data_IF_688700788420
#
_entry.id   IF_688700788420
#
_cell.length_a   1.000
_cell.length_b   1.000
_cell.length_c   1.000
_cell.angle_alpha   90.00
_cell.angle_beta   90.00
_cell.angle_gamma   90.00
#
_symmetry.space_group_name_H-M   'P 1'
#
loop_
_entity.id
_entity.type
_entity.pdbx_description
1 polymer ?
#
# COMPACT_ATOMS: atom_id res chain seq x y z
N UNK A 1 26.14 -10.86 9.11
CA UNK A 1 25.58 -11.18 7.61
C UNK A 1 24.31 -9.99 7.48
N UNK A 2 24.04 -10.02 6.49
CA UNK A 2 22.66 -8.92 5.94
C UNK A 2 21.80 -9.96 5.88
N UNK A 3 20.14 -9.34 6.47
CA UNK A 3 18.90 -9.64 6.45
C UNK A 3 18.89 -9.70 5.32
N UNK A 4 18.14 -11.11 4.89
CA UNK A 4 17.18 -11.64 3.79
C UNK A 4 16.01 -10.63 3.77
N UNK A 5 15.45 -10.34 2.46
CA UNK A 5 14.10 -9.75 2.31
C UNK A 5 12.64 -10.43 3.15
N UNK A 6 13.58 -11.60 2.93
CA UNK A 6 12.23 -12.88 3.83
C UNK A 6 12.27 -12.57 5.21
N UNK A 7 13.22 -12.52 5.73
CA UNK A 7 13.83 -12.22 7.43
C UNK A 7 13.20 -10.74 7.71
N UNK A 8 13.08 -9.66 6.89
CA UNK A 8 12.67 -8.19 6.94
C UNK A 8 11.04 -8.42 7.26
N UNK A 9 10.70 -8.84 5.84
CA UNK A 9 9.25 -9.36 6.08
C UNK A 9 8.35 -9.96 7.22
N UNK A 10 8.88 -10.73 7.45
CA UNK A 10 8.71 -11.66 8.71
C UNK A 10 8.77 -10.98 9.89
N UNK A 11 9.74 -10.11 10.05
CA UNK A 11 10.29 -9.17 11.18
C UNK A 11 9.32 -7.91 11.58
N UNK A 12 8.70 -7.72 10.13
CA UNK A 12 7.88 -5.83 9.59
C UNK A 12 6.19 -6.82 10.23
N UNK A 13 5.72 -8.21 9.75
CA UNK A 13 4.97 -8.54 9.94
C UNK A 13 4.32 -9.09 11.25
N UNK A 14 5.51 -9.19 12.14
CA UNK A 14 4.94 -9.59 13.27
C UNK A 14 4.28 -8.20 14.51
N UNK A 15 4.90 -7.06 13.67
CA UNK A 15 4.66 -5.91 14.23
C UNK A 15 2.99 -5.38 13.67
N UNK A 16 2.40 -6.18 12.84
CA UNK A 16 1.44 -5.67 12.14
C UNK A 16 0.03 -6.20 13.03
N UNK A 17 -1.15 -5.70 12.40
CA UNK A 17 -2.05 -6.27 12.63
C UNK A 17 -2.95 -6.78 11.31
N UNK A 18 -3.36 -8.26 11.58
CA UNK A 18 -4.02 -8.42 10.46
C UNK A 18 -5.82 -8.42 10.23
N UNK A 19 -6.44 -7.88 9.46
CA UNK A 19 -8.03 -7.82 8.93
C UNK A 19 -8.56 -9.12 9.04
N UNK A 20 -9.50 -8.76 9.23
CA UNK A 20 -10.87 -10.22 8.59
C UNK A 20 -10.94 -10.33 7.28
N UNK A 21 -10.65 -11.51 6.70
CA UNK A 21 -11.02 -11.84 5.52
C UNK A 21 -12.37 -11.40 4.65
N UNK A 22 -13.22 -11.23 5.68
CA UNK A 22 -14.30 -10.05 5.02
C UNK A 22 -14.49 -8.87 5.05
N UNK A 23 -13.18 -8.16 5.44
CA UNK A 23 -13.54 -7.03 5.40
C UNK A 23 -12.52 -6.08 4.55
N UNK A 24 -12.70 -5.15 3.95
CA UNK A 24 -11.99 -4.00 2.99
C UNK A 24 -11.67 -2.59 3.55
N UNK A 25 -10.17 -2.14 3.75
CA UNK A 25 -10.43 -0.76 4.19
C UNK A 25 -10.84 0.23 3.47
N UNK A 26 -11.17 -0.48 1.75
CA UNK A 26 -11.75 0.82 0.67
C UNK A 26 -13.28 0.54 0.88
N UNK A 27 -13.81 -0.29 1.53
CA UNK A 27 -15.39 -0.06 1.76
C UNK A 27 -15.77 -0.01 3.38
N UNK A 28 -14.83 -0.18 4.01
CA UNK A 28 -15.47 0.45 5.81
C UNK A 28 -15.73 1.78 6.15
N UNK A 29 -16.08 2.28 6.74
CA UNK A 29 -16.26 3.59 7.16
C UNK A 29 -14.81 4.08 7.96
N UNK A 30 -14.38 5.46 7.41
CA UNK A 30 -13.30 5.70 7.62
C UNK A 30 -11.59 4.74 7.29
N UNK A 31 -12.42 3.77 6.23
CA UNK A 31 -10.90 3.15 5.62
C UNK A 31 -9.99 2.49 6.56
N UNK A 32 -10.94 1.81 8.12
CA UNK A 32 -10.51 1.14 9.49
C UNK A 32 -10.85 -0.10 8.95
N UNK A 33 -10.07 -1.10 8.45
CA UNK A 33 -10.36 -2.44 8.76
C UNK A 33 -10.87 -2.96 10.33
N UNK A 34 -11.75 -3.67 10.57
CA UNK A 34 -11.43 -4.99 11.77
C UNK A 34 -10.45 -5.54 11.40
N UNK A 35 -9.96 -6.18 12.92
CA UNK A 35 -8.72 -7.11 12.91
C UNK A 35 -9.13 -8.11 13.31
N UNK A 36 -8.66 -9.58 13.08
CA UNK A 36 -8.72 -10.62 13.59
C UNK A 36 -7.63 -10.52 14.67
N UNK A 37 -7.75 -11.81 15.82
CA UNK A 37 -6.75 -11.86 16.97
C UNK A 37 -5.59 -12.66 15.97
N UNK A 38 -5.91 -13.12 14.97
CA UNK A 38 -4.38 -13.71 13.88
C UNK A 38 -3.05 -13.19 14.21
N UNK A 39 -2.03 -14.17 14.96
CA UNK A 39 -0.41 -13.62 14.71
C UNK A 39 -0.06 -14.59 13.32
N UNK A 40 1.24 -13.51 12.99
CA UNK A 40 2.22 -14.38 12.10
C UNK A 40 2.69 -15.44 11.78
N UNK A 41 2.36 -16.15 12.88
CA UNK A 41 2.89 -17.60 13.35
C UNK A 41 1.56 -18.38 12.69
N UNK A 42 0.39 -17.73 13.15
CA UNK A 42 -0.92 -18.73 12.69
C UNK A 42 -1.04 -18.60 11.04
N UNK A 43 -0.65 -17.41 10.87
CA UNK A 43 -0.80 -16.78 9.08
C UNK A 43 0.54 -17.80 8.51
N UNK A 44 1.74 -18.34 8.71
CA UNK A 44 2.79 -18.71 8.54
C UNK A 44 2.94 -20.21 7.89
N UNK A 45 2.18 -20.76 9.49
CA UNK A 45 1.39 -22.41 9.56
C UNK A 45 0.53 -22.89 8.44
N UNK A 46 0.00 -22.25 8.01
CA UNK A 46 -1.06 -22.31 7.13
C UNK A 46 -0.64 -23.04 5.52
N UNK A 47 -1.38 -24.13 5.33
CA UNK A 47 -0.39 -24.77 4.02
C UNK A 47 -0.82 -23.53 2.77
N UNK A 48 0.85 -23.66 2.21
CA UNK A 48 0.68 -22.72 1.05
C UNK A 48 -0.08 -22.25 0.12
N UNK A 49 -1.30 -21.10 -0.26
CA UNK A 49 -2.23 -20.58 -1.26
C UNK A 49 -1.62 -20.46 -2.17
N UNK A 50 -2.35 -20.77 -3.01
CA UNK A 50 -2.26 -19.72 -4.50
C UNK A 50 -1.48 -18.89 -4.48
N UNK A 51 -0.61 -18.38 -5.20
CA UNK A 51 -0.02 -17.73 -5.24
C UNK A 51 -0.02 -16.77 -6.76
N UNK A 52 -0.22 -17.69 -7.32
CA UNK A 52 -0.61 -17.19 -8.62
C UNK A 52 -0.09 -15.16 -9.35
N UNK A 53 -1.70 -15.39 -8.71
CA UNK A 53 -1.72 -13.49 -8.84
C UNK A 53 -1.14 -12.92 -8.06
N UNK A 54 -0.58 -13.12 -7.10
CA UNK A 54 0.40 -12.27 -5.85
C UNK A 54 1.98 -11.99 -7.61
N UNK A 55 2.47 -13.25 -7.43
CA UNK A 55 3.76 -13.47 -8.56
C UNK A 55 3.42 -12.90 -9.76
N UNK A 56 1.72 -12.54 -10.43
CA UNK A 56 1.89 -11.82 -11.97
C UNK A 56 2.13 -10.52 -11.68
N UNK A 57 1.10 -10.07 -10.36
CA UNK A 57 0.93 -8.24 -10.07
C UNK A 57 2.26 -8.15 -9.49
N UNK A 58 2.93 -8.83 -9.02
CA UNK A 58 4.61 -8.50 -8.65
C UNK A 58 5.14 -8.62 -9.95
N UNK A 59 4.99 -9.00 -10.98
CA UNK A 59 6.10 -9.11 -11.90
C UNK A 59 5.34 -7.88 -12.78
N UNK A 60 4.53 -7.34 -13.04
CA UNK A 60 3.92 -6.26 -13.58
C UNK A 60 3.70 -4.98 -12.97
N UNK A 61 3.61 -4.57 -11.83
CA UNK A 61 4.43 -3.83 -10.96
C UNK A 61 5.93 -3.51 -10.87
N UNK A 62 6.44 -4.43 -10.92
CA UNK A 62 7.93 -4.76 -10.10
C UNK A 62 7.64 -4.33 -9.38
N UNK A 63 6.61 -5.00 -8.17
CA UNK A 63 6.88 -4.53 -6.65
C UNK A 63 8.14 -5.01 -5.58
N UNK A 64 8.40 -4.22 -4.89
CA UNK A 64 9.94 -4.96 -4.45
C UNK A 64 9.71 -6.05 -3.56
N UNK A 65 11.01 -6.65 -2.92
CA UNK A 65 11.10 -7.82 -2.72
C UNK A 65 10.67 -7.68 -1.39
N UNK A 66 10.69 -6.98 -0.11
CA UNK A 66 10.15 -6.60 0.95
C UNK A 66 8.54 -7.07 0.90
N UNK A 67 7.96 -6.27 -0.19
CA UNK A 67 6.69 -6.38 -0.15
C UNK A 67 6.03 -7.71 -0.78
N UNK A 68 6.83 -7.77 -1.86
CA UNK A 68 6.25 -9.43 -2.40
C UNK A 68 6.51 -10.32 -1.36
N UNK A 69 7.45 -10.32 -0.58
CA UNK A 69 7.85 -11.73 0.21
C UNK A 69 6.68 -11.65 1.26
N UNK A 70 6.17 -10.60 2.07
CA UNK A 70 4.95 -9.98 2.90
C UNK A 70 4.10 -10.40 2.50
N UNK A 71 3.20 -9.94 1.02
CA UNK A 71 1.89 -10.93 0.14
C UNK A 71 2.48 -12.18 0.55
N UNK A 72 3.46 -12.57 -0.13
CA UNK A 72 3.25 -14.41 -0.20
C UNK A 72 3.13 -15.13 1.27
N UNK A 73 3.74 -14.64 2.21
CA UNK A 73 3.37 -14.73 3.41
C UNK A 73 1.89 -14.50 4.10
N UNK A 74 1.30 -14.07 3.52
CA UNK A 74 -0.25 -13.81 3.77
C UNK A 74 -0.80 -15.52 3.39
N UNK A 75 -2.18 -15.75 3.97
CA UNK A 75 -3.06 -16.67 3.75
C UNK A 75 -3.77 -16.78 2.79
N UNK A 76 -3.89 -15.11 2.46
CA UNK A 76 -4.76 -14.98 1.20
C UNK A 76 -4.73 -14.07 0.18
N UNK A 77 -4.77 -14.12 -1.17
CA UNK A 77 -5.19 -12.77 -1.95
C UNK A 77 -6.01 -11.24 -1.37
N UNK A 78 -6.75 -11.55 -0.06
CA UNK A 78 -7.74 -10.72 0.44
C UNK A 78 -7.41 -10.21 1.93
N UNK A 79 -6.59 -11.04 2.09
CA UNK A 79 -6.05 -10.12 3.43
C UNK A 79 -5.25 -8.73 3.69
N UNK A 80 -6.01 -7.95 4.52
CA UNK A 80 -5.14 -6.88 4.59
C UNK A 80 -4.32 -7.11 5.96
N UNK A 81 -3.29 -6.14 6.08
CA UNK A 81 -2.23 -5.89 7.12
C UNK A 81 -1.97 -4.12 7.21
N UNK A 82 -2.56 -4.23 8.62
CA UNK A 82 -2.08 -2.61 9.08
C UNK A 82 -0.39 -2.60 9.67
N UNK A 83 -0.08 -1.89 9.14
CA UNK A 83 1.67 -1.33 9.95
C UNK A 83 1.27 0.30 10.40
N UNK A 84 1.29 0.09 11.47
CA UNK A 84 1.07 1.54 12.46
C UNK A 84 -0.46 2.29 11.74
N UNK A 85 -0.23 3.91 11.05
CA UNK A 85 -1.46 4.32 10.87
C UNK A 85 -1.58 3.76 9.33
N UNK A 86 -0.97 3.04 8.65
CA UNK A 86 -1.35 2.17 7.53
C UNK A 86 -2.15 0.81 7.51
N UNK A 87 -3.05 0.92 6.64
CA UNK A 87 -3.80 -0.29 5.90
C UNK A 87 -3.65 -0.75 4.35
N UNK A 88 -2.75 -1.67 4.74
CA UNK A 88 -2.13 -2.16 3.06
C UNK A 88 -3.11 -3.13 2.41
N UNK A 89 -3.48 -2.59 1.18
CA UNK A 89 -4.54 -3.33 0.41
C UNK A 89 -4.09 -4.77 0.38
N UNK A 90 -5.40 -5.49 0.14
CA UNK A 90 -5.53 -6.76 -0.28
C UNK A 90 -4.77 -6.90 -2.14
N UNK A 91 -4.49 -7.97 -2.05
CA UNK A 91 -3.61 -7.98 -3.63
C UNK A 91 -5.07 -8.01 -5.01
N UNK A 92 -5.93 -8.17 -4.76
CA UNK A 92 -7.20 -8.35 -5.38
C UNK A 92 -7.16 -6.54 -5.23
N UNK A 93 -7.19 -6.02 -4.73
CA UNK A 93 -7.31 -4.78 -5.01
C UNK A 93 -6.03 -3.67 -5.20
N UNK A 94 -4.88 -4.24 -4.84
CA UNK A 94 -4.16 -3.83 -5.90
C UNK A 94 -4.54 -3.98 -7.11
N UNK A 95 -4.46 -5.15 -7.78
CA UNK A 95 -4.58 -5.59 -8.95
C UNK A 95 -5.72 -5.09 -9.42
N UNK A 96 -7.07 -4.49 -9.04
CA UNK A 96 -7.90 -4.14 -9.74
C UNK A 96 -7.76 -2.34 -9.90
N UNK A 97 -6.83 -1.55 -8.95
CA UNK A 97 -6.69 -0.69 -9.16
C UNK A 97 -6.01 -0.04 -9.61
N UNK A 98 -4.58 -1.26 -10.52
CA UNK A 98 -3.45 -1.07 -11.25
C UNK A 98 -4.20 -0.91 -12.78
N UNK A 99 -5.01 -1.98 -13.06
CA UNK A 99 -5.92 -2.31 -14.11
C UNK A 99 -6.83 -0.73 -14.48
N UNK A 100 -7.24 -0.58 -13.30
CA UNK A 100 -7.98 0.99 -13.47
C UNK A 100 -6.98 2.09 -13.93
N UNK A 101 -5.53 2.26 -13.68
CA UNK A 101 -4.84 3.12 -14.05
C UNK A 101 -4.42 2.80 -15.48
N UNK A 102 -4.13 1.41 -15.73
CA UNK A 102 -3.92 0.87 -16.72
C UNK A 102 -4.83 1.84 -18.22
N UNK A 103 -6.06 1.82 -18.00
CA UNK A 103 -7.08 2.16 -18.82
C UNK A 103 -7.24 3.48 -19.21
N UNK A 104 -6.47 4.15 -18.22
CA UNK A 104 -5.84 5.85 -18.61
C UNK A 104 -4.33 5.85 -18.71
N UNK A 105 -3.81 5.06 -19.25
CA UNK A 105 -2.59 4.87 -19.70
C UNK A 105 -1.73 5.28 -18.53
N UNK A 106 -1.61 5.08 -17.49
CA UNK A 106 -0.89 5.33 -16.75
C UNK A 106 -0.34 3.83 -15.43
N UNK A 107 0.87 3.27 -16.32
CA UNK A 107 1.64 2.01 -16.38
C UNK A 107 2.37 2.02 -15.02
N UNK A 108 2.78 2.85 -14.74
CA UNK A 108 3.80 3.24 -13.50
C UNK A 108 3.74 3.25 -12.06
N UNK A 109 2.42 3.21 -11.37
CA UNK A 109 2.18 3.64 -10.68
C UNK A 109 1.57 2.15 -9.86
N UNK A 110 1.66 2.56 -9.01
CA UNK A 110 0.73 1.14 -7.70
C UNK A 110 0.49 1.62 -6.60
N UNK A 111 -1.32 1.63 -6.33
CA UNK A 111 -1.35 1.55 -5.11
C UNK A 111 -1.35 0.39 -4.31
N UNK A 112 -0.88 1.34 -2.74
CA UNK A 112 -0.70 -0.33 -1.87
C UNK A 112 -1.35 -0.32 -0.33
N UNK A 113 -1.18 1.28 0.41
CA UNK A 113 -1.74 1.15 1.48
C UNK A 113 -2.36 2.62 1.67
N UNK A 114 -3.71 2.32 2.69
CA UNK A 114 -4.22 3.89 2.54
C UNK A 114 -3.96 4.05 4.53
N UNK A 115 -4.20 5.20 4.32
CA UNK A 115 -4.42 6.10 5.81
C UNK A 115 -5.24 7.20 5.90
N UNK A 116 -6.45 6.92 6.81
CA UNK A 116 -7.45 8.11 6.74
C UNK A 116 -7.07 9.37 7.35
N UNK A 117 -7.23 10.63 6.74
CA UNK A 117 -6.82 11.85 6.48
C UNK A 117 -8.01 12.73 7.24
N UNK A 118 -9.12 12.70 7.38
CA UNK A 118 -10.14 13.22 8.16
C UNK A 118 -11.52 13.35 6.39
N UNK A 119 -12.54 14.12 7.30
CA UNK A 119 -13.51 14.73 6.30
C UNK A 119 -13.79 13.77 4.54
N UNK A 120 -13.37 12.69 4.52
CA UNK A 120 -13.67 11.64 3.02
C UNK A 120 -12.58 11.64 2.48
N UNK A 121 -10.97 12.29 2.83
CA UNK A 121 -10.10 11.94 2.59
C UNK A 121 -9.23 10.67 3.39
N UNK A 122 -8.32 10.39 2.42
CA UNK A 122 -7.03 9.42 2.65
C UNK A 122 -5.86 9.78 1.75
N UNK A 123 -4.43 9.78 2.63
CA UNK A 123 -3.45 8.90 2.28
C UNK A 123 -3.28 8.01 1.82
N UNK A 124 -2.46 8.36 0.48
CA UNK A 124 -2.31 6.49 -0.48
C UNK A 124 -0.72 6.60 -0.17
N UNK A 125 -0.08 5.61 -0.06
CA UNK A 125 0.89 5.07 -0.43
C UNK A 125 0.71 4.25 -1.65
N UNK A 126 1.47 5.01 -2.72
CA UNK A 126 1.76 4.48 -3.93
C UNK A 126 3.11 4.09 -4.28
N UNK A 127 3.56 2.98 -5.36
CA UNK A 127 4.68 2.79 -5.72
C UNK A 127 4.89 3.12 -7.16
N UNK A 128 6.15 3.16 -7.41
CA UNK A 128 6.29 3.77 -8.53
C UNK A 128 7.42 3.20 -9.62
N UNK A 129 6.90 2.38 -10.64
CA UNK A 129 8.37 1.35 -10.70
C UNK A 129 9.22 1.79 -11.91
N UNK A 130 9.03 3.17 -12.19
CA UNK A 130 9.95 3.93 -13.32
C UNK A 130 10.98 4.64 -12.15
N UNK A 131 10.76 4.92 -10.95
CA UNK A 131 11.76 5.20 -9.83
C UNK A 131 12.12 4.61 -8.96
N UNK A 132 11.72 3.75 -8.89
CA UNK A 132 12.02 2.46 -7.63
C UNK A 132 11.53 3.19 -6.45
N UNK A 133 10.57 4.29 -6.09
CA UNK A 133 10.02 5.05 -5.31
C UNK A 133 8.89 4.76 -4.55
N UNK A 134 8.63 4.96 -3.27
CA UNK A 134 7.53 5.22 -2.70
C UNK A 134 6.95 6.42 -2.41
N UNK A 135 5.66 6.85 -3.00
CA UNK A 135 5.03 8.24 -2.41
C UNK A 135 3.86 7.97 -1.54
N UNK A 136 3.85 9.48 -0.85
CA UNK A 136 2.48 9.78 -0.25
C UNK A 136 1.63 10.80 -0.98
N UNK A 137 0.03 10.28 -1.18
CA UNK A 137 -0.86 11.31 -2.02
C UNK A 137 -1.74 11.42 -1.32
N UNK A 138 -2.24 12.77 -1.34
CA UNK A 138 -3.99 12.94 -0.81
C UNK A 138 -4.79 11.66 -2.14
N UNK A 139 -5.84 11.56 -1.44
CA UNK A 139 -6.68 10.80 -2.68
C UNK A 139 -8.38 11.25 -1.68
N UNK A 140 -9.00 10.75 -2.14
CA UNK A 140 -10.96 10.87 -1.86
C UNK A 140 -11.32 12.09 -1.70
N UNK A 141 -12.12 12.32 -1.20
CA UNK A 141 -12.70 13.88 -0.70
C UNK A 141 -14.20 14.02 -0.47
N UNK A 142 -14.50 15.18 0.01
CA UNK A 142 -16.35 15.14 0.27
C UNK A 142 -17.00 15.44 -0.65
N UNK A 143 -16.72 16.00 -2.07
CA UNK A 143 -17.48 15.53 -2.91
C UNK A 143 -16.31 15.39 -4.44
N UNK A 144 -17.05 14.91 -5.63
CA UNK A 144 -16.78 14.92 -6.52
C UNK A 144 -15.90 15.28 -7.50
N UNK A 145 -15.32 16.90 -7.29
CA UNK A 145 -14.97 17.57 -7.73
C UNK A 145 -13.21 17.37 -7.13
N UNK A 146 -13.01 17.06 -5.79
CA UNK A 146 -12.02 16.99 -5.35
C UNK A 146 -11.57 15.08 -5.81
N UNK A 147 -12.33 14.00 -6.12
CA UNK A 147 -12.00 13.36 -6.15
C UNK A 147 -11.52 13.32 -7.71
N UNK A 148 -11.99 13.49 -8.87
CA UNK A 148 -11.59 14.31 -9.83
C UNK A 148 -10.44 14.63 -10.22
N UNK A 149 -10.03 15.07 -9.36
CA UNK A 149 -9.02 16.25 -8.95
C UNK A 149 -7.62 15.41 -9.12
N UNK A 150 -8.20 14.66 -7.64
CA UNK A 150 -6.97 13.53 -7.28
C UNK A 150 -6.62 12.19 -8.28
N UNK A 151 -7.72 12.00 -8.54
CA UNK A 151 -7.87 11.13 -9.94
C UNK A 151 -6.92 11.46 -11.11
N UNK A 152 -7.22 12.76 -11.54
CA UNK A 152 -6.48 13.65 -12.78
C UNK A 152 -4.97 14.03 -12.56
N UNK A 153 -4.73 13.69 -11.29
CA UNK A 153 -3.25 14.10 -10.61
C UNK A 153 -2.52 12.93 -10.59
N UNK A 154 -3.01 11.71 -10.50
CA UNK A 154 -2.25 10.30 -10.39
C UNK A 154 -2.52 9.88 -11.79
N UNK A 155 -3.43 9.85 -12.63
CA UNK A 155 -3.22 9.55 -13.95
C UNK A 155 -2.70 10.36 -14.20
N UNK A 156 -1.99 11.42 -14.35
CA UNK A 156 -0.83 12.60 -15.06
C UNK A 156 -0.05 12.55 -14.65
N UNK A 157 0.33 11.81 -13.38
CA UNK A 157 1.65 12.07 -12.58
C UNK A 157 3.20 11.86 -13.46
N UNK A 158 3.18 13.31 -13.01
CA UNK A 158 5.05 12.95 -13.22
C UNK A 158 6.46 12.67 -12.81
N UNK A 159 6.78 12.04 -12.57
CA UNK A 159 8.07 11.62 -11.54
C UNK A 159 9.05 12.65 -11.77
N UNK A 160 9.28 13.40 -12.99
CA UNK A 160 10.31 14.49 -12.61
C UNK A 160 9.76 15.63 -12.03
N UNK A 161 8.65 15.67 -11.99
CA UNK A 161 8.04 16.67 -10.64
C UNK A 161 8.07 17.09 -9.61
N UNK A 162 8.33 15.50 -8.93
CA UNK A 162 8.34 15.18 -7.30
C UNK A 162 9.79 15.70 -6.92
N UNK A 163 9.60 16.24 -5.65
CA UNK A 163 10.75 16.61 -5.11
C UNK A 163 11.44 14.91 -4.40
N UNK A 164 12.91 14.89 -4.41
CA UNK A 164 13.29 14.20 -4.22
C UNK A 164 13.09 13.77 -2.52
N UNK A 165 12.90 14.73 -1.93
CA UNK A 165 12.69 14.46 -0.20
C UNK A 165 11.27 13.89 -0.18
N UNK A 166 10.56 13.92 -0.73
CA UNK A 166 9.02 13.22 -1.14
C UNK A 166 8.65 11.91 -1.47
N UNK A 167 10.30 11.48 -2.10
CA UNK A 167 10.48 9.90 -2.48
C UNK A 167 11.28 9.57 -1.51
N UNK A 168 10.36 8.51 -1.21
CA UNK A 168 10.64 7.23 -0.16
C UNK A 168 11.37 5.89 -0.84
N UNK A 169 12.45 5.64 -0.45
CA UNK A 169 12.96 4.54 -1.29
C UNK A 169 12.94 3.35 -0.07
N UNK A 170 12.97 2.16 -0.73
CA UNK A 170 12.48 1.06 0.51
C UNK A 170 13.45 0.66 0.97
N UNK A 171 14.62 1.20 1.65
CA UNK A 171 15.69 1.30 2.80
C UNK A 171 14.22 1.99 3.61
N UNK A 172 13.86 3.22 3.20
CA UNK A 172 13.51 4.11 4.14
C UNK A 172 12.05 3.71 4.47
N UNK A 173 11.14 2.78 3.77
CA UNK A 173 9.90 2.67 3.57
C UNK A 173 9.40 2.16 5.41
N UNK A 174 9.26 1.57 5.83
CA UNK A 174 8.69 1.02 7.13
C UNK A 174 9.02 1.83 8.46
N UNK A 175 10.32 2.78 8.21
CA UNK A 175 10.73 3.85 9.35
C UNK A 175 10.14 4.89 8.99
N UNK A 176 9.76 5.17 7.87
CA UNK A 176 8.78 6.11 7.59
C UNK A 176 7.68 6.05 7.96
N UNK A 177 7.05 4.88 7.91
CA UNK A 177 5.61 4.66 8.15
C UNK A 177 5.57 4.48 9.75
N UNK A 178 6.55 4.54 10.51
CA UNK A 178 6.56 4.48 11.63
C UNK A 178 6.11 5.95 12.50
N UNK A 179 5.77 6.76 11.82
CA UNK A 179 5.35 8.05 12.28
C UNK A 179 3.73 7.59 13.04
N UNK A 180 3.38 7.95 13.99
CA UNK A 180 2.23 8.08 14.58
C UNK A 180 0.98 8.66 14.33
N UNK A 181 1.01 9.54 13.44
CA UNK A 181 -0.46 10.47 12.40
C UNK A 181 0.05 10.56 11.14
N UNK A 182 -1.07 10.90 10.56
CA UNK A 182 -0.57 11.11 9.03
C UNK A 182 0.04 12.68 9.03
N UNK A 183 -0.29 13.43 9.56
CA UNK A 183 0.14 14.79 10.37
C UNK A 183 1.37 14.80 10.15
N UNK A 184 2.54 14.33 10.74
CA UNK A 184 3.67 14.14 10.72
C UNK A 184 4.37 13.73 9.40
N UNK A 185 3.33 13.34 8.44
CA UNK A 185 4.06 13.20 7.00
C UNK A 185 3.67 13.81 6.23
N UNK A 186 3.30 14.84 6.21
CA UNK A 186 2.73 15.86 5.43
C UNK A 186 3.31 16.13 4.57
N UNK A 187 4.75 16.67 4.63
CA UNK A 187 5.96 17.57 4.20
C UNK A 187 6.27 16.48 3.10
N UNK A 188 5.74 14.78 2.91
CA UNK A 188 6.19 14.07 2.37
C UNK A 188 4.64 13.75 1.17
N UNK A 189 3.63 14.44 1.07
CA UNK A 189 3.05 14.86 0.71
C UNK A 189 2.66 15.32 -1.18
N UNK A 190 2.98 14.54 -2.38
CA UNK A 190 3.10 14.98 -3.78
C UNK A 190 1.93 15.86 -4.27
N UNK A 191 0.44 15.60 -3.33
CA UNK A 191 -0.19 16.67 -3.75
C UNK A 191 -0.96 17.91 -2.67
N UNK A 192 -1.86 18.40 -2.84
CA UNK A 192 -2.26 19.26 -2.13
C UNK A 192 -3.86 18.95 -1.60
#
# INVERSE_FOLDING_TARGET
MPQTALQKATEILSRCNFSTLTTSCTETPFFTPTYDSVTIEDVINKPSKDNTKILDISHDVELPDILLNMFLLLDSNKREFSYNIFSFMPIDEIDRRYRMFQKKEQFNICDLATSYYGMGHIIVLSWNKKTKTFMLRRDGGSNDYDRIDNMNFITNYNAAAVPQESQITEERLFKTLEANSVEELRDLFINK
#
